data_IF_682317061369
#
_entry.id   IF_682317061369
#
_cell.length_a   1.000
_cell.length_b   1.000
_cell.length_c   1.000
_cell.angle_alpha   90.00
_cell.angle_beta   90.00
_cell.angle_gamma   90.00
#
_symmetry.space_group_name_H-M   'P 1'
#
loop_
_entity.id
_entity.type
_entity.pdbx_description
1 polymer ?
#
# COMPACT_ATOMS: atom_id res chain seq x y z
N UNK A 1 -7.83 60.77 -38.60
CA UNK A 1 -7.30 59.56 -38.06
C UNK A 1 -7.28 58.90 -37.33
N UNK A 2 -7.98 58.43 -36.75
CA UNK A 2 -8.12 57.68 -35.42
C UNK A 2 -9.28 56.49 -35.43
N UNK A 3 -8.64 55.52 -36.44
CA UNK A 3 -9.52 53.77 -35.49
C UNK A 3 -8.82 53.10 -36.07
N UNK A 4 -8.04 52.47 -35.01
CA UNK A 4 -7.43 51.22 -35.35
C UNK A 4 -6.68 51.20 -33.46
N UNK A 5 -7.14 51.38 -32.50
CA UNK A 5 -7.16 50.77 -31.28
C UNK A 5 -8.33 49.78 -30.73
N UNK A 6 -9.41 49.76 -31.35
CA UNK A 6 -10.49 49.10 -31.07
C UNK A 6 -10.62 47.61 -31.66
N UNK A 7 -9.65 47.31 -32.40
CA UNK A 7 -9.54 45.73 -33.02
C UNK A 7 -8.67 44.80 -32.67
N UNK A 8 -7.56 45.74 -31.74
CA UNK A 8 -6.67 44.99 -30.70
C UNK A 8 -7.61 44.06 -29.20
N UNK A 9 -7.94 45.22 -28.73
CA UNK A 9 -8.97 44.85 -27.37
C UNK A 9 -9.78 43.23 -27.70
N UNK A 10 -9.71 43.22 -28.80
CA UNK A 10 -11.48 42.21 -29.03
C UNK A 10 -10.51 40.80 -29.45
N UNK A 11 -9.48 40.76 -29.80
CA UNK A 11 -8.60 39.72 -30.41
C UNK A 11 -8.17 38.80 -29.15
N UNK A 12 -7.55 39.79 -28.18
CA UNK A 12 -7.39 39.39 -26.75
C UNK A 12 -8.00 38.70 -25.74
N UNK A 13 -9.49 39.04 -26.58
CA UNK A 13 -10.75 38.40 -25.37
C UNK A 13 -11.51 37.14 -25.88
N UNK A 14 -10.64 36.60 -26.94
CA UNK A 14 -11.13 35.36 -28.14
C UNK A 14 -10.32 34.54 -27.50
N UNK A 15 -9.15 34.60 -26.92
CA UNK A 15 -8.32 33.16 -27.31
C UNK A 15 -8.34 32.73 -25.13
N UNK A 16 -9.58 33.11 -24.48
CA UNK A 16 -9.84 32.75 -23.23
C UNK A 16 -10.97 31.34 -23.17
N UNK A 17 -11.62 31.07 -24.68
CA UNK A 17 -12.39 30.05 -24.43
C UNK A 17 -11.68 28.54 -25.69
N UNK A 18 -10.81 28.28 -24.83
CA UNK A 18 -10.47 26.68 -25.72
C UNK A 18 -9.78 25.63 -24.53
N UNK A 19 -11.18 24.66 -24.42
CA UNK A 19 -11.05 23.69 -23.96
C UNK A 19 -11.44 23.46 -22.18
N UNK A 20 -12.94 23.14 -22.47
CA UNK A 20 -13.16 22.41 -21.36
C UNK A 20 -13.65 20.83 -21.82
N UNK A 21 -12.52 20.49 -21.93
CA UNK A 21 -11.79 18.71 -21.82
C UNK A 21 -10.87 18.48 -20.87
N UNK A 22 -11.66 17.96 -20.14
CA UNK A 22 -10.48 17.53 -19.04
C UNK A 22 -10.26 18.44 -17.62
N UNK A 23 -10.83 18.12 -16.70
CA UNK A 23 -10.08 19.09 -15.49
C UNK A 23 -8.69 19.53 -15.57
N UNK A 24 -8.13 20.75 -15.28
CA UNK A 24 -6.84 20.88 -15.12
C UNK A 24 -6.25 20.54 -13.93
N UNK A 25 -6.10 19.23 -14.25
CA UNK A 25 -5.10 18.83 -12.92
C UNK A 25 -4.59 19.35 -12.10
N UNK A 26 -4.96 19.86 -10.79
CA UNK A 26 -4.16 20.53 -9.83
C UNK A 26 -2.65 19.82 -9.58
N UNK A 27 -1.87 20.17 -9.48
CA UNK A 27 -0.36 20.01 -9.65
C UNK A 27 -0.28 18.94 -8.68
N UNK A 28 0.00 17.45 -8.50
CA UNK A 28 0.33 16.80 -7.56
C UNK A 28 1.29 16.94 -6.47
N UNK A 29 0.61 17.12 -5.49
CA UNK A 29 1.70 17.45 -4.06
C UNK A 29 2.54 16.50 -4.22
N UNK A 30 3.91 16.65 -4.19
CA UNK A 30 5.28 15.59 -3.91
C UNK A 30 5.26 15.46 -2.47
N UNK A 31 6.13 13.96 -2.54
CA UNK A 31 6.23 13.40 -1.02
C UNK A 31 7.87 13.72 -1.23
N UNK A 32 8.26 14.09 0.06
CA UNK A 32 9.64 14.01 0.44
C UNK A 32 9.77 12.66 -0.06
N UNK A 33 9.99 11.63 -0.01
CA UNK A 33 10.43 10.32 -0.44
C UNK A 33 11.17 10.45 -1.51
N UNK A 34 12.53 10.14 -1.14
CA UNK A 34 13.28 10.13 -2.65
C UNK A 34 13.42 8.59 -3.40
N UNK A 35 13.50 8.33 -4.58
CA UNK A 35 13.36 6.90 -5.27
C UNK A 35 13.97 5.74 -4.47
N UNK A 36 15.38 5.88 -4.26
CA UNK A 36 16.11 4.78 -3.04
C UNK A 36 15.45 4.64 -2.17
N UNK A 37 14.65 5.49 -1.38
CA UNK A 37 13.91 5.08 -0.46
C UNK A 37 12.17 4.69 -0.50
N UNK A 38 12.02 4.66 -1.97
CA UNK A 38 10.70 4.31 -2.33
C UNK A 38 11.06 2.64 -2.83
N UNK A 39 12.28 2.44 -3.23
CA UNK A 39 12.86 1.42 -3.70
C UNK A 39 12.80 -0.02 -2.57
N UNK A 40 13.43 0.71 -1.66
CA UNK A 40 13.86 0.26 -0.05
C UNK A 40 12.60 -0.39 0.27
N UNK A 41 11.28 0.90 0.58
CA UNK A 41 9.89 0.56 1.32
C UNK A 41 9.53 -0.50 0.48
N UNK A 42 9.54 -0.88 -0.74
CA UNK A 42 8.84 -1.39 -1.84
C UNK A 42 8.94 -2.51 -1.67
N UNK A 43 10.31 -3.02 -1.14
CA UNK A 43 11.25 -4.11 -1.17
C UNK A 43 10.82 -4.88 -0.03
N UNK A 44 10.84 -4.08 1.26
CA UNK A 44 10.55 -4.48 2.36
C UNK A 44 8.80 -4.62 2.38
N UNK A 45 8.20 -4.53 1.41
CA UNK A 45 6.77 -5.91 1.63
C UNK A 45 6.84 -6.63 0.10
N UNK A 46 8.16 -6.96 0.03
CA UNK A 46 7.93 -8.25 -0.83
C UNK A 46 7.30 -7.89 -2.39
N UNK A 47 7.63 -6.68 -2.91
CA UNK A 47 7.12 -6.23 -4.16
C UNK A 47 8.81 -5.64 -4.83
N UNK A 48 8.85 -5.68 -5.90
CA UNK A 48 9.65 -4.55 -6.90
C UNK A 48 8.91 -3.67 -7.63
N UNK A 49 9.60 -3.19 -8.39
CA UNK A 49 9.13 -2.08 -9.13
C UNK A 49 8.21 -2.85 -10.26
N UNK A 50 8.81 -4.03 -10.76
CA UNK A 50 7.76 -4.71 -11.85
C UNK A 50 6.42 -4.66 -11.74
N UNK A 51 6.37 -5.34 -10.15
CA UNK A 51 5.08 -5.84 -9.54
C UNK A 51 4.96 -4.68 -9.17
N UNK A 52 4.86 -4.04 -8.62
CA UNK A 52 4.51 -2.28 -8.34
C UNK A 52 3.26 -1.67 -9.51
N UNK A 53 4.34 -1.79 -10.70
CA UNK A 53 3.88 -1.36 -12.03
C UNK A 53 2.90 -1.62 -12.63
N UNK A 54 2.74 -2.97 -12.29
CA UNK A 54 1.86 -4.03 -12.66
C UNK A 54 0.35 -4.20 -12.15
N UNK A 55 1.01 -4.08 -10.96
CA UNK A 55 -0.65 -3.90 -9.47
C UNK A 55 -1.16 -2.63 -9.38
N UNK A 56 -0.39 -1.06 -9.47
CA UNK A 56 -1.10 0.03 -9.90
C UNK A 56 -1.42 0.81 -10.58
N UNK A 57 -0.85 0.29 -11.78
CA UNK A 57 -1.21 0.35 -13.37
C UNK A 57 -0.22 2.02 -13.75
N UNK A 58 0.91 1.58 -12.95
CA UNK A 58 1.97 3.21 -13.22
C UNK A 58 3.07 2.69 -13.68
N UNK A 59 3.36 3.36 -15.25
CA UNK A 59 4.20 3.15 -16.16
C UNK A 59 6.05 2.64 -14.95
N UNK A 60 6.79 1.84 -15.38
CA UNK A 60 8.00 1.72 -15.04
C UNK A 60 8.88 2.94 -15.53
N UNK A 61 8.70 3.23 -16.67
CA UNK A 61 9.44 4.60 -16.92
C UNK A 61 9.15 5.87 -16.49
N UNK A 62 7.44 5.96 -15.88
CA UNK A 62 6.80 6.75 -15.35
C UNK A 62 7.66 6.77 -13.30
N UNK A 63 8.06 6.05 -12.99
CA UNK A 63 8.63 5.74 -11.70
C UNK A 63 9.98 6.17 -11.82
N UNK A 64 10.50 5.75 -12.74
CA UNK A 64 12.60 5.85 -13.15
C UNK A 64 12.21 7.61 -13.09
N UNK A 65 11.65 8.12 -13.44
CA UNK A 65 10.99 9.73 -13.63
C UNK A 65 10.92 10.04 -12.38
N UNK A 66 10.54 9.56 -11.64
CA UNK A 66 10.47 10.05 -10.07
C UNK A 66 11.55 10.55 -9.13
N UNK A 67 12.72 10.10 -9.90
CA UNK A 67 14.23 10.50 -9.52
C UNK A 67 14.66 12.53 -9.70
N UNK A 68 13.49 12.81 -10.74
CA UNK A 68 13.36 13.96 -11.41
C UNK A 68 12.54 14.71 -11.17
N UNK A 69 11.47 14.11 -10.94
CA UNK A 69 9.70 14.65 -11.02
C UNK A 69 9.53 14.66 -9.15
N UNK A 70 10.29 14.18 -8.84
CA UNK A 70 9.44 13.43 -7.37
C UNK A 70 8.56 12.48 -7.10
N UNK A 71 8.19 12.29 -6.08
CA UNK A 71 7.36 10.77 -5.83
C UNK A 71 5.75 11.57 -5.39
N UNK A 72 4.66 11.08 -6.27
CA UNK A 72 3.51 11.95 -5.87
C UNK A 72 3.25 11.25 -4.49
N UNK A 73 2.42 11.91 -3.60
CA UNK A 73 1.90 11.38 -1.95
C UNK A 73 1.06 10.68 -2.20
N UNK A 74 -0.09 10.13 -3.69
CA UNK A 74 -0.84 9.12 -3.20
C UNK A 74 0.02 8.04 -3.37
N UNK A 75 1.68 7.15 -4.08
CA UNK A 75 2.38 6.84 -3.70
C UNK A 75 2.93 6.46 -2.87
N UNK A 76 3.20 7.20 -1.88
CA UNK A 76 4.22 7.25 -0.91
C UNK A 76 2.03 6.81 0.23
N UNK A 77 1.55 7.08 0.35
CA UNK A 77 0.19 6.44 0.90
C UNK A 77 0.16 4.95 0.66
N UNK A 78 0.23 5.26 -0.61
CA UNK A 78 0.30 3.48 -1.02
C UNK A 78 0.69 2.11 -0.35
N UNK A 79 2.52 3.01 -0.42
CA UNK A 79 2.93 2.10 0.50
C UNK A 79 3.05 2.16 2.04
N UNK A 80 2.71 3.26 2.50
CA UNK A 80 2.43 3.34 4.40
C UNK A 80 1.15 1.89 4.31
N UNK A 81 0.43 1.77 3.45
CA UNK A 81 -0.74 0.94 3.55
C UNK A 81 -0.18 -0.41 3.26
N UNK A 82 0.45 -0.86 2.58
CA UNK A 82 0.97 -1.96 2.24
C UNK A 82 2.09 -2.21 3.80
N UNK A 83 2.79 -1.57 4.04
CA UNK A 83 3.76 -1.87 5.21
C UNK A 83 2.67 -2.27 6.66
N UNK A 84 1.82 -1.29 6.52
CA UNK A 84 0.46 -1.65 8.05
C UNK A 84 -0.04 -3.03 6.78
N UNK A 85 -0.54 -3.29 6.49
CA UNK A 85 -0.86 -4.66 5.50
C UNK A 85 -0.06 -5.68 6.23
N UNK A 86 1.27 -5.88 5.92
CA UNK A 86 2.11 -6.77 6.15
C UNK A 86 2.37 -6.87 7.74
N UNK A 87 2.65 -5.72 8.65
CA UNK A 87 2.75 -5.76 10.27
C UNK A 87 1.15 -6.44 10.49
N UNK A 88 0.00 -6.43 10.10
CA UNK A 88 -1.21 -7.36 10.47
C UNK A 88 -0.99 -8.23 9.88
N UNK A 89 -0.55 -9.01 9.13
CA UNK A 89 -0.80 -10.04 8.97
C UNK A 89 0.19 -10.68 9.80
N UNK A 90 1.64 -10.11 9.63
CA UNK A 90 2.81 -10.85 11.31
C UNK A 90 1.73 -11.02 12.14
N UNK A 91 1.16 -9.88 13.06
CA UNK A 91 0.60 -10.07 14.33
C UNK A 91 -0.31 -11.02 14.05
N UNK A 92 -0.91 -11.34 13.07
CA UNK A 92 -2.03 -12.54 12.94
C UNK A 92 -1.22 -13.51 12.81
N UNK A 93 -0.12 -14.12 12.21
CA UNK A 93 0.13 -15.56 12.33
C UNK A 93 1.11 -15.57 13.33
N UNK A 94 1.56 -14.47 14.49
CA UNK A 94 2.07 -14.41 15.78
C UNK A 94 0.80 -15.15 16.84
N UNK A 95 -0.65 -14.61 16.51
CA UNK A 95 -1.38 -15.33 17.52
C UNK A 95 -2.10 -16.45 16.88
N UNK A 96 -2.01 -16.73 15.89
CA UNK A 96 -1.92 -18.30 15.06
C UNK A 96 -1.01 -18.91 16.50
N UNK A 97 0.12 -19.11 15.98
CA UNK A 97 1.59 -19.45 16.39
C UNK A 97 1.15 -19.94 17.85
N UNK A 98 0.78 -18.73 18.75
CA UNK A 98 0.60 -18.76 20.54
C UNK A 98 -0.48 -19.58 20.70
N UNK A 99 -1.46 -19.34 20.00
CA UNK A 99 -2.88 -20.52 20.01
C UNK A 99 -2.44 -22.19 19.92
N UNK A 100 -2.10 -22.17 18.51
CA UNK A 100 -1.64 -23.95 18.26
C UNK A 100 -0.93 -24.32 18.92
N UNK A 101 0.45 -23.24 19.70
CA UNK A 101 1.35 -23.95 20.49
C UNK A 101 0.99 -24.50 22.39
N UNK A 102 -0.12 -23.06 22.39
CA UNK A 102 -0.76 -23.58 23.81
C UNK A 102 -1.47 -24.49 23.80
N UNK A 103 -2.77 -24.88 22.68
CA UNK A 103 -3.27 -26.22 22.76
C UNK A 103 -2.59 -26.92 22.81
N UNK A 104 -1.07 -27.55 21.99
CA UNK A 104 -0.29 -28.94 21.93
C UNK A 104 0.12 -29.14 23.09
N UNK A 105 0.71 -28.14 24.00
CA UNK A 105 0.76 -28.05 25.58
C UNK A 105 -0.30 -28.85 26.31
N UNK A 106 -1.53 -28.15 26.61
CA UNK A 106 -2.87 -28.78 26.74
C UNK A 106 -3.14 -29.69 26.24
N UNK A 107 -2.75 -30.52 25.09
CA UNK A 107 -3.14 -31.92 24.74
C UNK A 107 -2.14 -32.73 25.17
N UNK A 108 -0.55 -32.91 25.54
CA UNK A 108 0.49 -32.87 25.96
C UNK A 108 0.04 -33.52 27.38
N UNK A 109 -0.83 -32.43 28.49
CA UNK A 109 -0.94 -32.50 30.02
C UNK A 109 -1.72 -33.33 29.91
N UNK A 110 -2.57 -33.13 28.99
CA UNK A 110 -4.01 -34.29 28.78
C UNK A 110 -3.91 -35.60 29.39
N UNK A 111 -3.01 -36.07 27.50
CA UNK A 111 -2.33 -37.58 27.14
C UNK A 111 -1.68 -37.90 28.83
N UNK A 112 -0.78 -37.13 29.02
CA UNK A 112 0.11 -37.99 30.48
C UNK A 112 -0.64 -37.82 31.47
N UNK A 113 -2.16 -37.66 32.22
CA UNK A 113 -2.54 -38.11 33.12
C UNK A 113 -2.59 -39.56 32.98
N UNK A 114 -1.77 -40.01 34.50
CA UNK A 114 -2.36 -41.46 34.16
C UNK A 114 -3.62 -41.96 34.58
N UNK A 115 -4.63 -42.63 33.86
CA UNK A 115 -5.52 -43.21 33.54
C UNK A 115 -5.46 -44.06 35.32
N UNK A 116 -6.18 -43.79 36.13
CA UNK A 116 -6.35 -44.47 37.35
C UNK A 116 -7.21 -45.87 37.11
N UNK A 117 -6.42 -46.47 36.81
CA UNK A 117 -7.78 -48.34 36.53
C UNK A 117 -8.06 -48.38 37.57
N UNK A 118 -9.54 -48.16 37.71
CA UNK A 118 -10.78 -48.44 39.02
C UNK A 118 -10.54 -50.05 39.10
N UNK A 119 -9.62 -50.84 39.78
CA UNK A 119 -9.86 -52.45 39.81
C UNK A 119 -11.00 -52.92 39.97
N UNK A 120 -11.97 -52.81 39.19
CA UNK A 120 -13.31 -53.39 39.37
C UNK A 120 -13.41 -54.94 40.14
N UNK A 121 -13.31 -55.17 41.25
CA UNK A 121 -13.12 -56.85 42.14
C UNK A 121 -14.73 -57.04 41.79
N UNK A 122 -14.88 -58.27 41.56
CA UNK A 122 -15.82 -58.97 41.42
C UNK A 122 -16.07 -59.63 42.59
N UNK A 123 -16.70 -59.93 43.22
CA UNK A 123 -17.33 -60.57 44.44
C UNK A 123 -18.11 -61.65 44.11
N UNK A 124 -17.63 -62.35 44.17
CA UNK A 124 -18.94 -64.34 43.96
C UNK A 124 -19.12 -64.77 45.34
#
# INVERSE_FOLDING_TARGET
MYENNTKKENDEKRNNEQNYYGKTRTKSLKSELTLEQFKSRISAVDMDITKFSAYFGISRPTIYGWNTHGIPVYVERIIELLETKKQLHKGIDDLYEINTDKINKLHQINTNEPTKSKKVYYMR
#
